data_IF_786109545922
#
_entry.id   IF_786109545922
#
_cell.length_a   1.000
_cell.length_b   1.000
_cell.length_c   1.000
_cell.angle_alpha   90.00
_cell.angle_beta   90.00
_cell.angle_gamma   90.00
#
_symmetry.space_group_name_H-M   'P 1'
#
loop_
_entity.id
_entity.type
_entity.pdbx_description
1 polymer ?
#
# COMPACT_ATOMS: atom_id res chain seq x y z
N UNK A 1 -1.87 -40.94 9.05
CA UNK A 1 -2.28 -39.68 8.35
C UNK A 1 -2.55 -38.75 9.85
N UNK A 2 -2.82 -39.14 10.64
CA UNK A 2 -3.26 -38.40 12.05
C UNK A 2 -1.67 -37.53 12.40
N UNK A 3 -0.74 -38.08 12.27
CA UNK A 3 0.73 -37.52 12.26
C UNK A 3 0.83 -36.51 11.37
N UNK A 4 0.79 -36.32 10.29
CA UNK A 4 0.92 -35.52 9.47
C UNK A 4 -0.18 -34.06 9.83
N UNK A 5 -1.06 -34.03 9.64
CA UNK A 5 -2.27 -33.35 10.58
C UNK A 5 -1.91 -32.52 12.05
N UNK A 6 -1.37 -33.46 12.43
CA UNK A 6 -0.92 -32.59 13.80
C UNK A 6 0.35 -32.07 13.70
N UNK A 7 1.35 -32.30 12.64
CA UNK A 7 2.41 -31.02 12.60
C UNK A 7 1.89 -30.45 11.98
N UNK A 8 1.16 -29.88 10.98
CA UNK A 8 0.57 -29.56 10.09
C UNK A 8 -0.60 -28.52 10.75
N UNK A 9 -1.16 -28.76 11.74
CA UNK A 9 -2.04 -27.92 12.90
C UNK A 9 -0.95 -27.37 13.79
N UNK A 10 0.16 -27.94 14.01
CA UNK A 10 1.31 -27.68 15.09
C UNK A 10 1.58 -26.30 14.21
N UNK A 11 2.36 -26.85 13.12
CA UNK A 11 3.22 -25.37 12.31
C UNK A 11 2.27 -24.49 11.82
N UNK A 12 1.34 -24.19 11.89
CA UNK A 12 -0.12 -23.11 11.80
C UNK A 12 0.13 -22.57 13.11
N UNK A 13 -0.41 -23.38 14.05
CA UNK A 13 -0.74 -22.59 15.46
C UNK A 13 0.96 -21.32 15.64
N UNK A 14 2.44 -22.13 15.35
CA UNK A 14 3.34 -22.01 15.85
C UNK A 14 3.68 -21.02 15.01
N UNK A 15 3.20 -20.60 13.71
CA UNK A 15 3.32 -19.75 12.52
C UNK A 15 2.66 -18.46 12.63
N UNK A 16 1.35 -18.83 13.28
CA UNK A 16 0.48 -17.63 13.00
C UNK A 16 -0.40 -16.81 14.42
N UNK A 17 0.50 -18.17 15.55
CA UNK A 17 0.02 -17.31 17.07
C UNK A 17 0.55 -17.99 17.92
N UNK A 18 2.19 -18.40 17.61
CA UNK A 18 2.99 -18.66 18.76
C UNK A 18 4.40 -18.12 18.49
N UNK A 19 5.31 -18.45 18.78
CA UNK A 19 6.50 -17.90 19.14
C UNK A 19 7.19 -17.38 17.47
N UNK A 20 6.65 -18.02 16.61
CA UNK A 20 7.12 -17.72 15.32
C UNK A 20 6.10 -16.49 14.89
N UNK A 21 5.27 -16.17 14.91
CA UNK A 21 4.63 -14.96 14.95
C UNK A 21 5.30 -13.85 14.85
N UNK A 22 5.63 -13.89 16.27
CA UNK A 22 6.46 -12.50 16.80
C UNK A 22 8.14 -12.56 16.52
N UNK A 23 8.42 -13.48 15.76
CA UNK A 23 9.83 -13.87 15.45
C UNK A 23 10.12 -12.58 14.21
N UNK A 24 8.85 -12.45 13.05
CA UNK A 24 8.96 -11.92 12.11
C UNK A 24 8.64 -10.76 11.97
N UNK A 25 7.83 -10.42 13.01
CA UNK A 25 7.76 -9.06 13.36
C UNK A 25 8.99 -8.24 14.47
N UNK A 26 9.58 -9.60 14.86
CA UNK A 26 11.26 -8.80 15.54
C UNK A 26 12.03 -8.59 14.78
N UNK A 27 11.75 -9.34 13.83
CA UNK A 27 12.71 -9.62 12.52
C UNK A 27 12.81 -8.44 11.89
N UNK A 28 11.73 -8.26 11.38
CA UNK A 28 11.29 -6.90 10.15
C UNK A 28 12.14 -5.69 12.05
N UNK A 29 11.72 -5.68 12.52
CA UNK A 29 12.26 -4.23 13.61
C UNK A 29 13.10 -4.57 14.05
N UNK A 30 14.26 -5.56 13.73
CA UNK A 30 16.06 -5.78 13.63
C UNK A 30 16.37 -5.15 12.78
N UNK A 31 15.63 -5.51 11.69
CA UNK A 31 16.02 -4.87 10.38
C UNK A 31 16.38 -3.30 10.27
N UNK A 32 15.11 -2.96 10.66
CA UNK A 32 14.94 -1.39 10.88
C UNK A 32 15.55 -0.49 11.39
N UNK A 33 16.02 -1.34 12.76
CA UNK A 33 16.82 -0.53 14.03
C UNK A 33 18.40 -0.68 13.14
N UNK A 34 18.57 -1.52 12.39
CA UNK A 34 19.85 -1.16 11.60
C UNK A 34 20.40 -0.45 10.29
N UNK A 35 19.22 0.21 9.81
CA UNK A 35 18.73 1.41 9.03
C UNK A 35 19.49 2.60 9.82
N UNK A 36 20.59 3.50 9.09
CA UNK A 36 21.24 4.67 9.41
C UNK A 36 20.34 5.99 8.98
N UNK A 37 19.85 6.61 10.44
CA UNK A 37 19.65 7.60 9.59
C UNK A 37 17.89 7.17 9.78
N UNK A 38 17.19 7.08 10.41
CA UNK A 38 15.80 6.34 10.92
C UNK A 38 15.70 6.44 12.42
N UNK A 39 14.17 6.74 12.39
CA UNK A 39 14.42 6.14 13.96
C UNK A 39 13.04 5.92 13.56
N UNK A 40 12.84 4.06 15.11
CA UNK A 40 11.52 3.68 14.57
C UNK A 40 10.51 3.72 15.62
N UNK A 41 9.58 4.33 14.95
CA UNK A 41 8.18 4.94 15.65
C UNK A 41 7.32 3.66 16.25
N UNK A 42 6.90 2.72 15.41
CA UNK A 42 5.66 1.67 15.68
C UNK A 42 6.40 1.05 14.52
N UNK A 43 6.06 -0.87 14.64
CA UNK A 43 6.18 -1.70 14.29
C UNK A 43 5.15 -2.84 14.42
N UNK A 44 4.21 -2.75 14.04
CA UNK A 44 3.23 -3.49 14.39
C UNK A 44 2.08 -4.49 13.06
N UNK A 45 1.65 -5.61 13.27
CA UNK A 45 0.37 -6.14 12.57
C UNK A 45 -0.16 -5.20 12.10
N UNK A 46 -0.88 -6.10 10.89
CA UNK A 46 -2.14 -4.77 10.54
C UNK A 46 -3.18 -5.02 11.87
N UNK A 47 -3.92 -4.43 11.87
CA UNK A 47 -4.45 -4.10 13.17
C UNK A 47 -5.24 -5.70 13.61
N UNK A 48 -4.73 -6.31 14.73
CA UNK A 48 -5.45 -7.26 15.41
C UNK A 48 -6.90 -7.23 15.71
N UNK A 49 -7.39 -6.17 15.96
CA UNK A 49 -8.84 -6.10 16.64
C UNK A 49 -10.11 -6.42 15.20
N UNK A 50 -9.05 -6.04 14.15
CA UNK A 50 -10.42 -5.54 12.51
C UNK A 50 -10.22 -6.97 12.19
N UNK A 51 -9.43 -7.69 12.25
CA UNK A 51 -9.31 -9.39 11.36
C UNK A 51 -8.64 -10.33 11.95
N UNK A 52 -9.31 -11.10 12.85
CA UNK A 52 -8.25 -12.19 14.22
C UNK A 52 -8.31 -13.27 13.69
N UNK A 53 -9.08 -13.81 12.31
CA UNK A 53 -8.67 -15.15 11.49
C UNK A 53 -8.47 -14.92 10.40
N UNK A 54 -7.87 -14.06 9.55
CA UNK A 54 -6.85 -14.28 8.27
C UNK A 54 -5.30 -14.78 8.73
N UNK A 55 -4.28 -15.91 8.27
CA UNK A 55 -3.15 -15.89 8.43
C UNK A 55 -2.84 -14.44 7.54
N UNK A 56 -1.72 -13.55 8.68
CA UNK A 56 -1.05 -12.71 8.16
C UNK A 56 0.11 -12.31 7.68
N UNK A 57 0.82 -13.22 7.12
CA UNK A 57 1.59 -13.23 6.31
C UNK A 57 1.49 -12.31 5.55
N UNK A 58 2.41 -11.53 5.24
CA UNK A 58 2.23 -10.08 4.60
C UNK A 58 1.64 -8.71 4.99
N UNK A 59 1.69 -8.09 6.70
CA UNK A 59 0.81 -7.54 7.16
C UNK A 59 1.49 -6.66 8.27
N UNK A 60 2.81 -6.60 8.26
CA UNK A 60 3.93 -5.97 9.26
C UNK A 60 4.06 -4.51 8.22
N UNK A 61 3.11 -3.32 9.30
CA UNK A 61 3.25 -2.09 9.32
C UNK A 61 4.40 -1.69 10.00
N UNK A 62 5.51 -0.51 9.28
CA UNK A 62 6.77 0.02 10.00
C UNK A 62 5.83 1.58 10.04
N UNK A 63 5.86 2.93 11.41
CA UNK A 63 6.27 3.72 10.97
C UNK A 63 7.48 3.95 11.44
N UNK A 64 8.31 4.94 10.80
CA UNK A 64 9.09 5.53 11.03
C UNK A 64 9.27 6.79 10.80
N UNK A 65 10.30 7.58 11.24
CA UNK A 65 11.15 8.76 10.98
C UNK A 65 12.27 8.82 10.53
N UNK A 66 12.35 9.62 9.11
CA UNK A 66 13.64 9.38 8.83
C UNK A 66 14.48 10.77 8.76
N UNK A 67 15.62 10.98 9.62
CA UNK A 67 16.11 11.87 10.28
C UNK A 67 16.42 13.36 9.24
N UNK A 68 16.23 14.17 9.82
CA UNK A 68 15.84 15.08 8.39
C UNK A 68 15.04 15.63 7.77
N UNK A 69 14.32 14.36 7.63
CA UNK A 69 13.27 14.39 6.32
C UNK A 69 11.76 14.51 6.61
N UNK A 70 11.01 13.52 7.54
CA UNK A 70 10.06 13.19 8.15
C UNK A 70 9.34 11.79 7.77
N UNK A 71 8.29 11.90 8.44
CA UNK A 71 7.51 10.44 8.47
C UNK A 71 7.39 9.86 7.52
N UNK A 72 7.66 8.76 7.49
CA UNK A 72 7.39 7.62 6.74
C UNK A 72 6.22 6.29 7.37
N UNK A 73 5.91 5.78 6.20
CA UNK A 73 4.66 4.47 6.77
C UNK A 73 4.50 3.91 5.70
N UNK A 74 5.49 1.79 5.71
CA UNK A 74 5.47 1.32 5.22
C UNK A 74 4.62 0.26 5.23
N UNK A 75 4.05 -0.71 4.44
CA UNK A 75 3.19 -1.59 4.53
C UNK A 75 3.78 -3.00 4.17
N UNK A 76 3.11 -4.72 4.06
CA UNK A 76 3.32 -5.55 3.83
C UNK A 76 4.59 -5.75 4.04
N UNK A 77 5.61 -5.45 4.91
CA UNK A 77 7.20 -6.00 5.63
C UNK A 77 6.96 -7.21 5.36
N UNK A 78 8.35 -7.56 5.12
CA UNK A 78 9.03 -9.28 6.09
C UNK A 78 9.94 -9.07 5.26
N UNK A 79 10.98 -10.31 6.03
CA UNK A 79 12.55 -9.91 6.15
C UNK A 79 13.25 -9.91 4.34
N UNK A 80 12.43 -9.94 3.08
CA UNK A 80 12.95 -9.82 2.04
C UNK A 80 12.76 -8.15 1.78
N UNK A 81 12.02 -7.42 2.43
CA UNK A 81 11.75 -6.09 1.58
C UNK A 81 13.43 -5.23 2.26
N UNK A 82 14.23 -5.78 3.05
CA UNK A 82 15.36 -5.11 2.84
C UNK A 82 16.18 -5.39 2.71
N UNK A 83 16.46 -6.55 1.36
CA UNK A 83 17.28 -6.98 0.75
C UNK A 83 17.30 -6.61 -0.74
N UNK A 84 15.87 -7.32 -1.32
CA UNK A 84 16.01 -7.12 -3.00
C UNK A 84 14.14 -7.50 -3.18
N UNK A 85 12.97 -6.64 -3.33
CA UNK A 85 11.56 -7.22 -3.04
C UNK A 85 10.77 -6.44 -4.06
N UNK A 86 10.20 -8.04 -5.26
CA UNK A 86 9.69 -7.16 -5.94
C UNK A 86 8.07 -6.25 -5.83
N UNK A 87 7.72 -6.32 -4.44
CA UNK A 87 6.84 -5.43 -4.04
C UNK A 87 6.95 -4.92 -2.63
N UNK A 88 6.69 -3.22 -2.50
CA UNK A 88 6.86 -2.85 -1.14
C UNK A 88 6.01 -1.90 -1.34
N UNK A 89 5.08 -1.61 -0.26
CA UNK A 89 4.05 -0.70 -0.20
C UNK A 89 4.51 0.43 0.80
N UNK A 90 4.17 1.76 0.23
CA UNK A 90 4.31 2.89 0.95
C UNK A 90 2.47 3.26 1.14
N UNK A 91 2.56 3.61 2.51
CA UNK A 91 1.03 4.51 2.60
C UNK A 91 1.50 5.80 3.09
N UNK A 92 1.93 6.35 3.62
CA UNK A 92 2.58 7.52 3.56
C UNK A 92 3.84 8.11 3.70
N UNK A 93 4.56 9.51 3.34
CA UNK A 93 5.43 9.86 3.11
C UNK A 93 5.30 11.46 3.08
N UNK A 94 6.09 12.03 4.54
CA UNK A 94 5.94 12.84 5.02
C UNK A 94 4.34 13.33 5.71
N UNK A 95 3.82 14.42 5.05
CA UNK A 95 2.17 15.00 5.47
C UNK A 95 1.88 14.63 4.16
N UNK A 96 1.90 13.73 3.57
CA UNK A 96 1.19 12.93 2.20
C UNK A 96 0.88 11.47 2.81
N UNK A 97 -0.24 11.46 2.62
CA UNK A 97 -1.16 9.82 2.64
C UNK A 97 -1.69 9.43 1.17
N UNK A 98 -1.18 8.44 0.53
CA UNK A 98 -1.98 8.11 -0.80
C UNK A 98 -3.28 7.73 -0.68
N UNK A 99 -3.86 7.69 -1.80
CA UNK A 99 -5.09 7.44 -2.26
C UNK A 99 -4.93 6.70 -3.32
N UNK A 100 -5.83 5.44 -3.89
CA UNK A 100 -6.14 5.32 -5.11
C UNK A 100 -8.09 4.62 -5.17
N UNK A 101 -8.22 4.54 -6.38
CA UNK A 101 -9.47 3.05 -6.57
C UNK A 101 -9.14 3.03 -8.10
N UNK A 102 -9.17 1.61 -8.11
CA UNK A 102 -9.55 1.53 -9.75
C UNK A 102 -10.95 0.98 -10.33
N UNK A 103 -10.83 -0.21 -11.39
CA UNK A 103 -12.00 -1.10 -11.58
C UNK A 103 -10.95 -1.88 -12.71
N UNK A 104 -10.71 -3.16 -12.20
CA UNK A 104 -9.96 -4.12 -12.70
C UNK A 104 -10.28 -5.73 -12.25
N UNK A 105 -9.39 -6.82 -12.31
CA UNK A 105 -9.41 -7.85 -12.02
C UNK A 105 -8.42 -8.12 -10.92
N UNK A 106 -8.91 -7.44 -9.59
CA UNK A 106 -7.95 -7.49 -8.34
C UNK A 106 -8.61 -8.32 -7.68
N UNK A 107 -8.23 -9.35 -6.97
CA UNK A 107 -8.35 -10.29 -6.00
C UNK A 107 -10.23 -10.99 -5.79
N UNK A 108 -10.73 -10.24 -6.61
CA UNK A 108 -12.06 -10.88 -6.45
C UNK A 108 -12.29 -12.23 -7.79
N UNK A 109 -13.12 -13.48 -6.88
CA UNK A 109 -13.73 -14.52 -7.85
C UNK A 109 -14.25 -14.79 -8.03
N UNK A 110 -14.78 -15.12 -8.84
CA UNK A 110 -16.31 -16.03 -8.69
C UNK A 110 -15.94 -17.46 -7.64
N UNK A 111 -17.31 -17.15 -6.58
CA UNK A 111 -16.73 -18.82 -6.14
C UNK A 111 -16.99 -20.32 -6.73
N UNK A 112 -18.02 -20.16 -7.59
CA UNK A 112 -18.53 -21.26 -8.46
C UNK A 112 -17.59 -21.61 -9.64
N UNK A 113 -16.76 -20.61 -10.15
CA UNK A 113 -16.00 -20.65 -11.36
C UNK A 113 -14.20 -20.89 -11.48
N UNK A 114 -13.99 -20.35 -9.95
CA UNK A 114 -12.48 -19.86 -9.54
C UNK A 114 -12.07 -18.66 -10.45
N UNK A 115 -12.75 -18.29 -11.53
CA UNK A 115 -12.52 -17.03 -12.46
C UNK A 115 -12.95 -15.43 -12.07
N UNK A 116 -11.92 -14.84 -12.41
CA UNK A 116 -11.69 -13.35 -11.71
C UNK A 116 -12.54 -12.75 -12.32
N UNK A 117 -13.00 -11.94 -11.22
CA UNK A 117 -14.27 -11.29 -11.55
C UNK A 117 -13.54 -9.10 -11.71
N UNK A 118 -14.35 -8.98 -12.29
CA UNK A 118 -13.95 -7.13 -12.70
C UNK A 118 -14.67 -6.80 -11.57
N UNK A 119 -13.80 -5.73 -10.36
CA UNK A 119 -13.91 -4.96 -9.15
C UNK A 119 -13.80 -3.96 -8.86
N UNK A 120 -14.21 -2.92 -8.64
CA UNK A 120 -14.35 -1.69 -7.75
C UNK A 120 -13.30 -2.19 -6.66
N UNK A 121 -12.46 -1.31 -6.59
CA UNK A 121 -11.43 -1.52 -5.16
C UNK A 121 -10.86 0.04 -5.14
N UNK A 122 -10.50 0.10 -3.74
CA UNK A 122 -9.81 1.53 -3.10
C UNK A 122 -8.41 0.83 -2.56
N UNK A 123 -7.65 1.83 -2.28
CA UNK A 123 -6.08 1.29 -1.63
C UNK A 123 -5.62 2.95 -0.70
N UNK A 124 -5.36 2.63 0.09
CA UNK A 124 -4.72 3.36 0.91
C UNK A 124 -2.82 3.57 0.56
N UNK A 125 -2.12 2.53 0.15
CA UNK A 125 -1.13 2.44 0.38
C UNK A 125 -0.40 2.18 -1.39
N UNK A 126 0.52 2.58 -2.10
CA UNK A 126 1.11 2.60 -3.40
C UNK A 126 2.18 1.16 -2.99
N UNK A 127 2.52 0.37 -4.48
CA UNK A 127 3.05 -0.32 -4.49
C UNK A 127 4.31 0.11 -5.65
N UNK A 128 6.00 0.16 -4.81
CA UNK A 128 6.67 1.30 -5.45
C UNK A 128 8.06 0.12 -5.89
N UNK A 129 7.59 -1.38 -5.59
CA UNK A 129 8.89 -2.16 -5.42
C UNK A 129 9.12 -2.49 -6.95
N UNK A 130 9.96 -2.97 -7.28
CA UNK A 130 10.36 -3.08 -8.58
C UNK A 130 9.50 -3.46 -10.20
N UNK A 131 8.18 -4.51 -9.58
CA UNK A 131 7.46 -4.62 -10.25
C UNK A 131 5.91 -4.61 -10.03
N UNK A 132 6.11 -3.08 -9.03
CA UNK A 132 5.06 -2.56 -8.29
C UNK A 132 4.18 -2.02 -9.16
N UNK A 133 2.69 -1.99 -8.92
CA UNK A 133 1.76 -1.20 -10.05
C UNK A 133 2.36 0.06 -10.33
N UNK A 134 2.68 1.12 -8.73
CA UNK A 134 3.04 2.51 -9.56
C UNK A 134 4.34 2.85 -9.24
N UNK A 135 5.40 1.53 -9.67
CA UNK A 135 6.83 1.69 -9.72
C UNK A 135 7.08 2.64 -10.70
N UNK A 136 6.68 2.48 -12.01
CA UNK A 136 6.76 3.36 -13.49
C UNK A 136 6.64 4.85 -13.06
N UNK A 137 6.29 5.00 -11.99
CA UNK A 137 5.83 6.44 -11.87
C UNK A 137 7.08 7.40 -11.08
N UNK A 138 7.85 6.35 -11.08
CA UNK A 138 9.16 7.24 -10.21
C UNK A 138 10.67 6.77 -11.09
N UNK A 139 11.48 8.12 -11.52
CA UNK A 139 11.75 7.72 -12.16
C UNK A 139 13.68 6.68 -12.08
N UNK A 140 13.40 6.25 -11.08
CA UNK A 140 14.56 4.95 -10.65
C UNK A 140 13.56 3.95 -9.97
N UNK A 141 14.42 3.12 -9.63
CA UNK A 141 13.91 1.21 -8.84
C UNK A 141 14.00 1.48 -7.71
N UNK A 142 13.20 0.89 -6.79
CA UNK A 142 13.03 0.79 -5.76
C UNK A 142 13.01 -0.46 -5.20
N UNK A 143 14.02 -0.70 -4.72
CA UNK A 143 14.11 -2.53 -4.61
C UNK A 143 14.13 -2.56 -3.47
N UNK A 144 14.21 -2.15 -1.85
CA UNK A 144 14.29 -2.40 -0.84
C UNK A 144 13.99 -0.90 -0.15
N UNK A 145 13.51 -1.13 1.52
CA UNK A 145 13.14 -0.29 2.71
C UNK A 145 14.52 1.01 2.33
N UNK A 146 15.80 0.13 2.41
CA UNK A 146 16.86 1.20 2.39
C UNK A 146 16.86 2.41 1.16
N UNK A 147 16.37 1.53 0.40
CA UNK A 147 16.30 3.00 -1.25
C UNK A 147 14.96 4.07 -0.64
N UNK A 148 14.63 3.78 -0.35
CA UNK A 148 12.98 4.19 0.24
C UNK A 148 13.72 5.34 0.88
N UNK A 149 14.45 4.91 1.75
CA UNK A 149 14.87 5.78 3.04
C UNK A 149 16.07 6.91 2.46
N UNK A 150 16.89 6.17 1.57
CA UNK A 150 17.88 6.77 0.99
C UNK A 150 17.83 8.18 0.22
N UNK A 151 16.92 7.28 -0.85
CA UNK A 151 15.58 8.21 -1.60
C UNK A 151 14.51 9.65 -1.13
N UNK A 152 14.30 9.28 0.26
CA UNK A 152 13.45 9.97 0.33
C UNK A 152 12.32 11.32 0.20
N UNK A 153 13.30 11.91 -0.23
CA UNK A 153 13.07 13.26 -1.14
C UNK A 153 12.70 13.33 -2.24
N UNK A 154 13.45 12.66 -3.41
CA UNK A 154 13.35 11.97 -4.16
C UNK A 154 11.92 11.40 -4.72
N UNK A 155 11.43 10.34 -3.87
CA UNK A 155 10.23 9.73 -3.65
C UNK A 155 9.18 10.61 -3.17
N UNK A 156 9.41 12.03 -2.37
CA UNK A 156 8.44 12.87 -1.54
C UNK A 156 8.10 13.91 -2.65
N UNK A 157 9.66 14.25 -3.87
CA UNK A 157 9.31 15.35 -4.82
C UNK A 157 8.13 14.24 -5.70
N UNK A 158 8.45 13.79 -6.55
CA UNK A 158 7.40 12.96 -7.31
C UNK A 158 5.93 12.88 -6.93
N UNK A 159 5.59 12.46 -5.64
CA UNK A 159 4.06 12.70 -5.12
C UNK A 159 4.03 13.57 -4.71
N UNK A 160 4.61 14.94 -4.51
CA UNK A 160 3.91 16.06 -4.57
C UNK A 160 3.80 16.80 -5.55
N UNK A 161 4.28 15.91 -6.73
CA UNK A 161 3.41 16.39 -7.79
C UNK A 161 1.89 15.86 -8.00
N UNK A 162 1.34 15.04 -7.27
CA UNK A 162 -0.08 14.12 -7.85
C UNK A 162 -0.66 15.21 -7.52
N UNK A 163 -1.88 14.69 -7.37
CA UNK A 163 -3.31 16.04 -6.66
C UNK A 163 -3.23 15.91 -5.50
N UNK A 164 -3.47 16.94 -4.51
CA UNK A 164 -3.98 16.90 -3.48
C UNK A 164 -5.25 16.72 -3.01
N UNK A 165 -6.53 16.52 -4.12
CA UNK A 165 -7.99 15.97 -3.86
C UNK A 165 -8.61 14.93 -4.89
N UNK A 166 -9.38 14.05 -4.08
CA UNK A 166 -10.29 13.38 -4.61
C UNK A 166 -10.90 14.16 -6.04
N UNK A 167 -11.09 15.04 -6.15
CA UNK A 167 -12.04 16.11 -7.51
C UNK A 167 -11.35 16.13 -8.04
N UNK A 168 -10.33 15.53 -8.13
CA UNK A 168 -9.46 15.91 -9.93
C UNK A 168 -8.11 14.37 -10.03
N UNK A 169 -8.40 13.64 -9.56
CA UNK A 169 -7.52 12.26 -10.03
C UNK A 169 -6.77 12.18 -11.23
N UNK A 170 -5.61 12.05 -11.00
CA UNK A 170 -4.98 11.31 -12.26
C UNK A 170 -5.22 10.08 -12.33
N UNK A 171 -4.96 9.52 -14.10
CA UNK A 171 -5.16 8.24 -14.12
C UNK A 171 -3.73 7.83 -14.93
N UNK A 172 -3.78 6.48 -14.81
CA UNK A 172 -3.17 5.25 -15.60
C UNK A 172 -4.03 3.90 -15.59
N UNK A 173 -3.11 3.39 -16.64
CA UNK A 173 -4.03 1.89 -16.77
C UNK A 173 -2.96 0.80 -16.74
N UNK A 174 -2.92 -0.15 -16.07
CA UNK A 174 -1.70 -1.45 -15.97
C UNK A 174 -1.60 -2.09 -17.60
N UNK A 175 -0.62 -2.69 -17.77
CA UNK A 175 -0.81 -3.34 -18.86
C UNK A 175 -1.50 -5.16 -18.89
N UNK A 176 -2.43 -5.34 -17.47
CA UNK A 176 -3.44 -6.19 -17.60
C UNK A 176 -4.86 -5.07 -17.57
N UNK A 177 -5.02 -4.11 -18.13
CA UNK A 177 -6.40 -3.45 -18.58
C UNK A 177 -6.82 -2.92 -17.11
N UNK A 178 -6.19 -2.88 -16.13
CA UNK A 178 -6.83 -2.28 -14.71
C UNK A 178 -6.42 -0.78 -14.64
N UNK A 179 -7.41 -0.07 -15.06
CA UNK A 179 -7.56 1.40 -14.34
C UNK A 179 -7.42 1.94 -12.93
N UNK A 180 -6.40 2.98 -12.81
CA UNK A 180 -6.36 3.24 -11.68
C UNK A 180 -6.44 4.76 -11.86
N UNK A 181 -7.06 5.40 -10.69
CA UNK A 181 -7.06 6.75 -10.04
C UNK A 181 -6.38 6.99 -8.75
N UNK A 182 -5.26 7.96 -9.30
CA UNK A 182 -4.97 8.35 -7.60
C UNK A 182 -4.29 9.55 -7.38
N UNK A 183 -4.42 9.74 -6.05
CA UNK A 183 -4.26 11.22 -5.79
C UNK A 183 -3.42 10.94 -4.12
N UNK A 184 -3.68 12.56 -3.51
CA UNK A 184 -3.01 11.94 -1.77
C UNK A 184 -3.77 13.22 -1.31
N UNK A 185 -3.75 13.09 -0.11
CA UNK A 185 -4.53 13.78 1.31
C UNK A 185 -3.26 14.23 2.24
N UNK A 186 -3.52 15.32 3.02
CA UNK A 186 -2.55 15.48 4.42
C UNK A 186 -3.18 14.77 5.65
N UNK A 187 -1.82 14.43 5.98
CA UNK A 187 -1.47 13.40 7.44
C UNK A 187 -2.65 13.64 7.89
N UNK A 188 -3.10 12.75 9.15
CA UNK A 188 -4.33 13.24 10.17
C UNK A 188 -5.58 13.43 9.65
N UNK A 189 -5.61 13.32 7.90
CA UNK A 189 -6.91 12.98 7.50
C UNK A 189 -7.91 11.86 7.70
N UNK A 190 -6.47 10.72 8.69
CA UNK A 190 -7.21 9.06 8.43
C UNK A 190 -6.80 9.07 10.14
N UNK A 191 -6.90 9.55 11.41
CA UNK A 191 -6.73 9.10 12.41
C UNK A 191 -8.11 8.41 12.83
N UNK A 192 -9.19 8.54 12.56
CA UNK A 192 -10.32 8.25 12.77
C UNK A 192 -10.97 7.10 11.36
N UNK A 193 -10.58 6.99 10.37
CA UNK A 193 -11.26 6.23 9.12
C UNK A 193 -10.26 5.44 8.53
N UNK A 194 -9.74 4.28 8.79
CA UNK A 194 -8.97 3.50 7.39
C UNK A 194 -10.41 3.02 6.68
N UNK A 195 -11.58 2.50 7.26
CA UNK A 195 -12.83 2.73 6.93
C UNK A 195 -12.81 4.18 5.42
N UNK A 196 -12.56 3.90 4.03
CA UNK A 196 -12.93 4.68 3.14
C UNK A 196 -13.96 5.99 3.43
N UNK A 197 -15.11 5.85 4.48
CA UNK A 197 -15.70 7.22 4.73
C UNK A 197 -15.37 8.46 5.29
N UNK A 198 -14.00 8.50 4.93
CA UNK A 198 -13.56 10.05 5.43
C UNK A 198 -12.98 10.43 3.84
N UNK A 199 -13.06 9.93 3.18
CA UNK A 199 -12.56 10.47 1.56
C UNK A 199 -14.58 10.57 1.28
N UNK A 200 -14.50 11.94 1.27
CA UNK A 200 -16.04 12.98 0.74
C UNK A 200 -16.29 12.46 -0.46
N UNK A 201 -15.42 11.79 -1.71
CA UNK A 201 -15.97 11.74 -2.75
C UNK A 201 -16.02 9.57 -2.62
N UNK A 202 -16.09 8.76 -1.31
CA UNK A 202 -15.97 7.28 -1.57
C UNK A 202 -17.29 7.30 -2.07
N UNK A 203 -19.13 8.22 -1.74
CA UNK A 203 -20.16 8.19 -2.61
C UNK A 203 -20.17 8.71 -3.81
N UNK A 204 -19.20 9.03 -4.29
CA UNK A 204 -19.04 9.67 -6.31
C UNK A 204 -18.79 8.32 -6.35
N UNK A 205 -19.73 7.79 -7.86
CA UNK A 205 -19.90 6.24 -8.75
C UNK A 205 -18.32 6.94 -9.46
N UNK A 206 -17.61 5.98 -9.54
CA UNK A 206 -16.55 5.57 -9.58
C UNK A 206 -16.08 6.15 -11.46
N UNK A 207 -17.55 6.04 -12.24
CA UNK A 207 -18.20 6.84 -13.59
C UNK A 207 -17.15 8.16 -13.85
N UNK A 208 -18.08 8.60 -12.89
CA UNK A 208 -18.39 10.13 -12.27
C UNK A 208 -16.75 10.70 -12.09
N UNK A 209 -16.09 10.30 -10.92
CA UNK A 209 -14.78 9.91 -11.09
C UNK A 209 -13.61 10.16 -12.19
N UNK A 210 -14.13 8.60 -12.73
CA UNK A 210 -13.55 8.80 -14.39
C UNK A 210 -13.59 9.69 -15.54
N UNK A 211 -14.78 10.32 -15.78
CA UNK A 211 -15.59 11.17 -16.35
C UNK A 211 -14.78 12.44 -15.89
N UNK A 212 -14.47 12.61 -14.74
CA UNK A 212 -13.63 14.50 -14.40
C UNK A 212 -12.15 13.89 -14.62
N UNK A 213 -11.54 12.78 -14.35
CA UNK A 213 -10.16 13.04 -14.76
C UNK A 213 -10.06 13.03 -16.30
N UNK A 214 -10.88 12.22 -17.26
CA UNK A 214 -11.04 12.86 -18.46
C UNK A 214 -11.08 13.96 -19.06
N UNK A 215 -11.86 15.00 -18.50
CA UNK A 215 -11.82 16.16 -18.73
C UNK A 215 -10.62 17.66 -18.46
N UNK A 216 -9.89 16.92 -17.27
CA UNK A 216 -8.80 17.70 -17.27
C UNK A 216 -7.58 17.08 -17.85
N UNK A 217 -7.86 15.75 -18.34
CA UNK A 217 -6.66 15.80 -19.51
C UNK A 217 -6.82 15.63 -20.63
N UNK A 218 -8.03 16.84 -21.23
CA UNK A 218 -8.11 17.07 -22.34
C UNK A 218 -8.78 18.78 -22.29
N UNK A 219 -7.71 20.04 -21.59
CA UNK A 219 -8.37 20.97 -21.31
C UNK A 219 -9.38 21.67 -22.37
N UNK A 220 -9.19 21.18 -23.68
CA UNK A 220 -9.74 22.07 -24.88
C UNK A 220 -11.09 21.53 -25.20
N UNK A 221 -11.62 20.87 -24.66
CA UNK A 221 -12.84 19.94 -24.56
C UNK A 221 -13.99 21.16 -23.76
N UNK A 222 -14.09 22.11 -23.49
CA UNK A 222 -15.08 22.74 -22.77
C UNK A 222 -15.39 23.81 -23.86
N UNK A 223 -17.08 23.61 -23.69
CA UNK A 223 -17.73 24.36 -24.54
C UNK A 223 -17.78 25.43 -25.08
N UNK A 224 -18.18 25.62 -26.44
CA UNK A 224 -18.61 27.00 -26.61
C UNK A 224 -19.59 27.74 -26.10
#
# INVERSE_FOLDING_TARGET
MATLAAAVIHSFWYRHHGPGYYAELNAVRADLELIPGIEVLEVTWYDEEDFPLLPQLEHITARINVIGHGKLTLQNLSESSFVDTPHLLISSIGDDTFRHRGEGFVGVYKATTGKPVRSQFAGGSIDVGSVGTFAHLFPFTISNVQTVVDRYDEIAAVIHTWPQTPSAPRSFITAEGTEILYWVVPDGANKTDMTWKSDTNWHMPYSKLLAHADMLARPDMTEE
#
